data_IF_156595701973
#
_entry.id   IF_156595701973
#
_cell.length_a   1.000
_cell.length_b   1.000
_cell.length_c   1.000
_cell.angle_alpha   90.00
_cell.angle_beta   90.00
_cell.angle_gamma   90.00
#
_symmetry.space_group_name_H-M   'P 1'
#
loop_
_entity.id
_entity.type
_entity.pdbx_description
1 polymer ?
#
# COMPACT_ATOMS: atom_id res chain seq x y z
N UNK A 1 4.67 2.18 -15.25
CA UNK A 1 5.15 2.48 -14.15
C UNK A 1 3.82 3.41 -14.05
N UNK A 2 2.42 3.27 -13.26
CA UNK A 2 2.28 4.23 -12.55
C UNK A 2 3.34 4.78 -11.65
N UNK A 3 3.97 6.11 -12.03
CA UNK A 3 5.05 6.96 -11.42
C UNK A 3 4.53 6.98 -9.98
N UNK A 4 4.86 6.55 -8.69
CA UNK A 4 4.87 7.05 -7.40
C UNK A 4 4.83 8.00 -6.91
N UNK A 5 5.28 9.09 -8.25
CA UNK A 5 5.05 10.79 -7.77
C UNK A 5 3.83 10.83 -8.44
N UNK A 6 3.07 10.50 -9.31
CA UNK A 6 1.17 10.65 -9.68
C UNK A 6 0.73 10.17 -8.48
N UNK A 7 0.17 10.93 -8.45
CA UNK A 7 -1.03 10.46 -7.30
C UNK A 7 -2.08 9.66 -7.43
N UNK A 8 -2.17 9.16 -8.40
CA UNK A 8 -3.17 8.18 -9.15
C UNK A 8 -2.70 7.10 -9.53
N UNK A 9 -2.53 5.93 -9.21
CA UNK A 9 -2.65 4.68 -9.56
C UNK A 9 -3.32 4.43 -10.65
N UNK A 10 -2.18 4.11 -11.94
CA UNK A 10 -2.72 3.67 -13.62
C UNK A 10 -3.27 2.18 -13.37
N UNK A 11 -4.29 2.20 -12.28
CA UNK A 11 -4.82 0.39 -12.33
C UNK A 11 -5.73 0.60 -13.87
N UNK A 12 -5.00 -0.53 -14.62
CA UNK A 12 -5.84 -0.99 -15.96
C UNK A 12 -7.41 -1.39 -14.90
N UNK A 13 -8.43 -1.64 -15.92
CA UNK A 13 -8.44 -0.78 -17.20
C UNK A 13 -8.93 0.64 -17.52
N UNK A 14 -8.91 1.55 -16.09
CA UNK A 14 -9.42 2.82 -16.20
C UNK A 14 -8.52 3.63 -14.81
N UNK A 15 -8.07 4.89 -15.02
CA UNK A 15 -8.03 5.55 -13.69
C UNK A 15 -9.06 5.56 -12.47
N UNK A 16 -8.56 4.79 -11.96
CA UNK A 16 -9.83 4.66 -10.88
C UNK A 16 -9.81 5.97 -9.43
N UNK A 17 -10.56 7.02 -9.73
CA UNK A 17 -10.48 7.83 -9.10
C UNK A 17 -10.72 7.75 -7.89
N UNK A 18 -11.01 6.27 -7.04
CA UNK A 18 -11.23 5.10 -6.07
C UNK A 18 -9.94 5.27 -5.42
N UNK A 19 -9.04 4.87 -5.71
CA UNK A 19 -7.87 4.89 -5.87
C UNK A 19 -6.75 5.75 -5.89
N UNK A 20 -5.88 6.20 -4.73
CA UNK A 20 -4.89 6.93 -4.84
C UNK A 20 -3.88 6.76 -3.82
N UNK A 21 -2.58 6.66 -4.39
CA UNK A 21 -1.13 6.41 -3.55
C UNK A 21 -1.52 7.90 -2.28
N UNK A 22 -1.65 6.96 -0.68
CA UNK A 22 -1.54 7.85 0.50
C UNK A 22 -0.56 8.35 0.47
N UNK A 23 0.37 8.25 0.30
CA UNK A 23 1.64 9.33 0.70
C UNK A 23 1.25 10.79 0.24
N UNK A 24 0.66 10.94 -0.79
CA UNK A 24 0.59 12.45 -1.75
C UNK A 24 -0.48 13.12 -0.96
N UNK A 25 -1.06 12.89 -0.06
CA UNK A 25 -2.24 12.90 0.54
C UNK A 25 -2.75 13.25 2.08
N UNK A 26 -1.36 12.54 2.54
CA UNK A 26 -0.97 12.55 3.98
C UNK A 26 -0.20 13.71 4.45
N UNK A 27 -0.68 14.91 5.35
CA UNK A 27 -0.23 16.49 5.87
C UNK A 27 0.15 15.93 6.88
N UNK A 28 -0.23 15.60 8.00
CA UNK A 28 0.18 14.94 9.67
C UNK A 28 1.30 14.16 9.42
N UNK A 29 2.00 14.58 10.11
CA UNK A 29 3.69 14.55 10.35
C UNK A 29 3.68 13.25 11.39
N UNK A 30 2.83 13.22 11.98
CA UNK A 30 2.70 11.94 12.96
C UNK A 30 2.30 11.00 12.15
N UNK A 31 1.88 10.77 10.87
CA UNK A 31 1.62 9.76 9.62
C UNK A 31 2.48 9.57 8.54
N UNK A 32 2.83 8.64 8.77
CA UNK A 32 4.19 7.77 7.64
C UNK A 32 3.50 7.10 6.85
N UNK A 33 3.56 7.14 5.60
CA UNK A 33 3.38 6.10 4.47
C UNK A 33 3.98 5.92 3.83
N UNK A 34 4.71 4.30 3.32
CA UNK A 34 5.52 4.13 2.10
C UNK A 34 5.26 4.03 1.32
N UNK A 35 5.97 4.39 0.23
CA UNK A 35 5.92 3.80 -1.20
C UNK A 35 4.67 2.88 -1.36
N UNK A 36 4.32 3.00 -2.99
CA UNK A 36 3.23 2.09 -3.35
C UNK A 36 2.05 1.69 -2.47
N UNK A 37 1.81 2.05 -1.31
CA UNK A 37 0.86 2.19 -0.01
C UNK A 37 -0.54 2.97 -0.89
N UNK A 38 -1.31 2.37 -1.15
CA UNK A 38 -3.03 2.76 -1.60
C UNK A 38 -4.12 2.57 -0.70
N UNK A 39 -4.89 3.47 -1.11
CA UNK A 39 -6.28 3.50 -0.25
C UNK A 39 -7.18 3.38 -1.35
N UNK A 40 -8.06 2.35 -1.25
CA UNK A 40 -9.84 2.63 -1.85
C UNK A 40 -10.64 3.07 -1.25
N UNK A 41 -11.58 4.27 -1.78
CA UNK A 41 -12.62 4.31 -1.60
C UNK A 41 -13.33 4.91 -2.55
N UNK A 42 -14.89 4.69 -2.29
CA UNK A 42 -15.47 4.86 -3.97
C UNK A 42 -15.75 6.87 -3.69
N UNK A 43 -15.94 7.79 -2.65
CA UNK A 43 -16.32 8.59 -2.61
C UNK A 43 -15.16 9.75 -2.20
N UNK A 44 -14.41 9.55 -1.09
CA UNK A 44 -13.46 10.82 -1.01
C UNK A 44 -11.82 9.93 -0.61
N UNK A 45 -10.89 9.07 -0.81
CA UNK A 45 -9.92 8.49 -0.95
C UNK A 45 -8.81 9.86 -0.46
N UNK A 46 -8.67 10.93 -0.76
CA UNK A 46 -7.94 11.75 -0.44
C UNK A 46 -8.30 12.32 1.17
N UNK A 47 -9.35 11.99 1.67
CA UNK A 47 -9.82 12.39 3.32
C UNK A 47 -9.55 11.27 4.03
N UNK A 48 -8.98 9.65 3.61
CA UNK A 48 -7.99 9.22 4.83
C UNK A 48 -7.55 9.71 5.97
N UNK A 49 -6.81 10.68 6.11
CA UNK A 49 -5.93 11.35 6.95
C UNK A 49 -6.88 11.47 7.91
N UNK A 50 -8.31 12.26 7.40
CA UNK A 50 -9.49 12.88 8.37
C UNK A 50 -10.18 11.74 8.85
N UNK A 51 -10.84 10.89 7.73
CA UNK A 51 -12.34 10.09 7.87
C UNK A 51 -11.43 8.77 8.62
N UNK A 52 -10.36 8.15 8.29
CA UNK A 52 -10.28 6.86 7.81
C UNK A 52 -8.89 6.84 9.88
N UNK A 53 -8.52 8.06 9.70
CA UNK A 53 -7.06 7.64 11.07
C UNK A 53 -7.83 8.83 12.52
N UNK A 54 -7.67 8.71 13.31
CA UNK A 54 -8.23 8.84 14.62
C UNK A 54 -7.06 8.75 15.89
N UNK A 55 -6.63 9.99 16.49
CA UNK A 55 -5.72 9.57 17.42
C UNK A 55 -4.06 10.16 17.12
N UNK A 56 -4.14 10.56 15.36
CA UNK A 56 -2.73 11.18 15.50
C UNK A 56 -1.69 12.02 16.15
N UNK A 57 -3.07 12.98 16.78
CA UNK A 57 -2.49 13.91 17.47
C UNK A 57 -1.36 13.56 18.38
N UNK A 58 -1.81 12.03 19.02
CA UNK A 58 -1.10 11.49 20.36
C UNK A 58 -0.37 10.46 20.19
N UNK A 59 0.08 10.05 18.83
CA UNK A 59 0.74 8.83 18.75
C UNK A 59 1.25 8.96 16.99
N UNK A 60 2.33 7.99 16.84
CA UNK A 60 2.49 8.39 15.48
C UNK A 60 2.26 6.88 14.45
N UNK A 61 1.74 7.21 13.86
CA UNK A 61 1.43 6.11 12.85
C UNK A 61 2.37 5.48 11.38
N UNK A 62 2.48 4.56 11.54
CA UNK A 62 3.53 4.23 10.24
C UNK A 62 3.23 2.94 9.12
N UNK A 63 2.83 3.47 8.24
CA UNK A 63 2.40 2.21 7.21
C UNK A 63 3.58 1.86 6.27
N UNK A 64 3.59 0.82 6.60
CA UNK A 64 4.78 0.35 5.63
C UNK A 64 4.47 0.09 4.02
N UNK A 65 5.40 -0.17 3.13
CA UNK A 65 5.11 0.21 1.58
C UNK A 65 4.50 -0.91 0.97
N UNK A 66 4.15 -1.06 0.21
CA UNK A 66 2.97 -1.94 -0.64
C UNK A 66 2.06 -2.41 0.38
N UNK A 67 1.26 -1.73 1.19
CA UNK A 67 0.01 -1.69 1.80
C UNK A 67 -0.89 -1.64 0.65
N UNK A 68 -2.21 -1.93 0.82
CA UNK A 68 -3.36 -2.28 -0.39
C UNK A 68 -4.63 -1.82 0.96
N UNK A 69 -5.12 -1.30 1.49
CA UNK A 69 -5.96 -0.49 2.36
C UNK A 69 -7.52 -0.40 1.62
N UNK A 70 -8.34 -1.31 2.32
CA UNK A 70 -9.73 -1.27 1.76
C UNK A 70 -10.77 -0.06 2.14
N UNK A 71 -11.84 0.49 1.37
CA UNK A 71 -12.71 1.11 2.27
C UNK A 71 -13.41 0.91 3.54
N UNK A 72 -13.42 1.59 4.30
CA UNK A 72 -14.43 1.42 5.39
C UNK A 72 -13.12 1.35 6.36
N UNK A 73 -12.05 0.96 6.15
CA UNK A 73 -10.87 0.97 7.30
C UNK A 73 -10.85 2.34 8.21
N UNK A 74 -10.98 2.25 9.44
CA UNK A 74 -10.62 2.57 10.80
C UNK A 74 -9.62 2.59 11.34
N UNK A 75 -8.92 3.32 11.47
CA UNK A 75 -7.37 3.47 12.52
C UNK A 75 -7.61 4.04 13.67
N UNK A 76 -7.70 3.80 15.01
CA UNK A 76 -7.57 3.94 16.37
C UNK A 76 -6.60 4.21 17.07
N UNK A 77 -6.25 5.40 16.81
CA UNK A 77 -4.54 5.25 17.69
C UNK A 77 -4.79 5.57 19.07
N UNK A 78 -5.19 4.84 19.85
CA UNK A 78 -4.99 5.06 21.45
C UNK A 78 -3.47 4.90 22.08
N UNK A 79 -3.25 3.90 22.23
CA UNK A 79 -2.26 3.76 22.72
C UNK A 79 -1.64 1.94 22.05
N UNK A 80 -0.85 2.29 20.79
CA UNK A 80 -0.58 1.72 19.55
C UNK A 80 1.11 1.66 19.70
N UNK A 81 1.47 0.41 19.90
CA UNK A 81 2.98 0.00 19.90
C UNK A 81 3.47 -0.60 18.60
N UNK A 82 4.40 -0.37 18.36
CA UNK A 82 4.55 -1.22 17.08
C UNK A 82 5.07 -2.93 17.41
N UNK A 83 4.47 -3.89 16.79
CA UNK A 83 4.13 -5.15 17.23
C UNK A 83 5.44 -5.69 16.38
N UNK A 84 5.20 -5.38 15.25
CA UNK A 84 6.51 -6.53 14.67
C UNK A 84 6.09 -6.10 12.79
N UNK A 85 6.87 -6.39 12.18
CA UNK A 85 7.17 -6.21 10.44
C UNK A 85 6.65 -7.18 9.88
N UNK A 86 5.57 -7.14 9.10
CA UNK A 86 5.05 -8.61 8.37
C UNK A 86 6.20 -9.72 7.47
N UNK A 87 7.73 -8.84 7.05
CA UNK A 87 8.39 -9.59 7.05
C UNK A 87 9.91 -9.40 7.19
N UNK A 88 11.29 -10.12 7.30
CA UNK A 88 12.25 -9.42 7.55
C UNK A 88 12.95 -8.52 6.50
N UNK A 89 14.02 -7.58 6.39
CA UNK A 89 14.47 -6.49 5.25
C UNK A 89 14.63 -7.11 4.20
N UNK A 90 15.36 -8.52 4.60
CA UNK A 90 16.37 -9.04 3.22
C UNK A 90 15.08 -9.30 2.30
N UNK A 91 13.57 -9.99 2.84
CA UNK A 91 12.53 -10.12 2.12
C UNK A 91 11.94 -9.48 1.62
N UNK A 92 11.98 -7.85 2.18
CA UNK A 92 11.03 -6.35 1.75
C UNK A 92 12.12 -5.81 0.44
N UNK A 93 13.54 -6.22 0.83
CA UNK A 93 14.26 -5.94 -0.79
C UNK A 93 13.95 -6.66 -1.85
N UNK A 94 13.81 -8.15 -1.83
CA UNK A 94 13.65 -9.16 -2.83
C UNK A 94 12.16 -8.54 -3.45
N UNK A 95 11.47 -8.43 -2.38
CA UNK A 95 10.17 -7.92 -3.00
C UNK A 95 9.99 -6.98 -4.06
N UNK A 96 10.94 -5.73 -3.27
CA UNK A 96 11.30 -4.17 -4.23
C UNK A 96 12.12 -4.44 -5.10
N UNK A 97 12.65 -5.67 -5.60
CA UNK A 97 13.30 -6.43 -7.10
C UNK A 97 12.29 -6.82 -7.69
N UNK A 98 11.38 -7.41 -7.27
CA UNK A 98 10.28 -7.96 -8.05
C UNK A 98 9.70 -7.20 -8.59
N UNK A 99 9.17 -6.22 -8.32
CA UNK A 99 8.44 -5.27 -8.48
C UNK A 99 7.03 -5.57 -9.35
N UNK A 100 6.18 -6.92 -8.80
CA UNK A 100 4.89 -7.69 -9.33
C UNK A 100 3.98 -6.89 -9.83
N UNK A 101 3.69 -5.34 -9.25
CA UNK A 101 2.70 -4.59 -9.39
C UNK A 101 2.95 -4.07 -9.86
N UNK A 102 4.00 -3.58 -11.29
CA UNK A 102 4.27 -3.71 -12.50
C UNK A 102 4.57 -4.45 -13.24
N UNK A 103 3.87 -6.18 -13.08
CA UNK A 103 4.10 -6.55 -14.06
C UNK A 103 2.53 -6.73 -14.60
N UNK A 104 2.13 -6.92 -16.12
CA UNK A 104 1.05 -6.82 -17.33
C UNK A 104 -0.05 -8.29 -15.81
N UNK A 105 -1.80 -7.76 -16.19
CA UNK A 105 -2.77 -8.35 -15.83
C UNK A 105 -2.71 -9.90 -15.86
N UNK A 106 -1.83 -10.05 -17.05
CA UNK A 106 -2.29 -11.63 -17.12
C UNK A 106 -0.83 -12.31 -16.59
N UNK A 107 0.08 -11.96 -16.47
CA UNK A 107 1.49 -12.12 -15.22
C UNK A 107 0.90 -12.00 -13.66
N UNK A 108 0.53 -11.12 -13.47
CA UNK A 108 -0.33 -11.15 -12.10
C UNK A 108 -1.36 -12.08 -11.73
N UNK A 109 -2.15 -12.41 -12.75
CA UNK A 109 -3.08 -13.23 -12.69
C UNK A 109 -2.69 -14.59 -12.62
N UNK A 110 -2.05 -15.35 -13.27
CA UNK A 110 -1.18 -16.33 -13.24
C UNK A 110 -0.69 -16.63 -11.43
N UNK A 111 -0.07 -15.52 -11.10
CA UNK A 111 0.60 -15.90 -10.21
C UNK A 111 0.18 -15.09 -8.85
N UNK A 112 -1.19 -15.42 -8.88
CA UNK A 112 -1.82 -14.95 -7.60
C UNK A 112 -1.45 -15.75 -6.39
N UNK A 113 -1.40 -17.31 -6.49
CA UNK A 113 -0.88 -18.00 -5.07
C UNK A 113 0.44 -17.63 -4.84
N UNK A 114 1.30 -17.17 -5.66
CA UNK A 114 2.97 -16.77 -5.40
C UNK A 114 2.57 -15.02 -4.65
N UNK A 115 1.93 -14.58 -5.27
CA UNK A 115 2.13 -12.84 -4.49
C UNK A 115 1.13 -13.04 -3.07
N UNK A 116 -0.10 -13.98 -2.99
CA UNK A 116 -0.30 -13.89 -1.67
C UNK A 116 0.45 -14.54 -0.49
N UNK A 117 0.84 -15.90 -0.88
CA UNK A 117 1.64 -16.67 -0.23
C UNK A 117 3.27 -16.12 0.19
N UNK A 118 3.86 -15.15 -0.12
CA UNK A 118 5.02 -14.22 -0.80
C UNK A 118 6.17 -15.13 -0.60
N UNK A 119 5.87 -15.72 -1.72
CA UNK A 119 6.66 -17.61 -2.62
C UNK A 119 7.76 -16.38 -3.21
N UNK A 120 8.85 -16.21 -2.73
CA UNK A 120 10.03 -15.29 -3.07
C UNK A 120 10.70 -16.36 -4.47
N UNK A 121 10.93 -17.53 -4.35
CA UNK A 121 10.76 -17.88 -5.24
C UNK A 121 10.37 -18.36 -6.67
N UNK A 122 8.82 -18.76 -6.78
CA UNK A 122 8.49 -18.21 -7.74
C UNK A 122 8.31 -16.86 -8.38
N UNK A 123 8.07 -15.72 -7.28
CA UNK A 123 8.35 -14.54 -8.06
C UNK A 123 9.10 -13.94 -8.92
N UNK A 124 10.34 -14.11 -8.28
CA UNK A 124 11.63 -14.44 -9.33
C UNK A 124 11.61 -14.80 -10.62
N UNK A 125 11.25 -16.31 -10.21
CA UNK A 125 10.94 -17.06 -11.81
C UNK A 125 9.28 -16.79 -13.13
N UNK A 126 8.73 -16.02 -12.16
CA UNK A 126 7.35 -15.29 -12.65
C UNK A 126 7.91 -15.09 -14.42
N UNK A 127 7.63 -15.59 -15.41
CA UNK A 127 7.46 -15.08 -16.55
C UNK A 127 6.31 -14.08 -16.92
#
# INVERSE_FOLDING_TARGET
MPNHNNPYPHLFPKQAKETIFLKHFIHNLNIIVGDYTYYNDANHPEKFEYENVRGAHFAKLIIGKFCAIAMGTSIVLLSVILQRYRFPDEIVEQLLEIQWWDWDYDKITRNIPAIVGADIEKLKQAE
#
